data_IF_031184209887
#
_entry.id   IF_031184209887
#
_cell.length_a   1.000
_cell.length_b   1.000
_cell.length_c   1.000
_cell.angle_alpha   90.00
_cell.angle_beta   90.00
_cell.angle_gamma   90.00
#
_symmetry.space_group_name_H-M   'P 1'
#
loop_
_entity.id
_entity.type
_entity.pdbx_description
1 polymer ?
#
# COMPACT_ATOMS: atom_id res chain seq x y z
N UNK A 1 2.78 -8.19 -16.95
CA UNK A 1 2.99 -7.15 -16.23
C UNK A 1 4.34 -6.61 -17.23
N UNK A 2 4.89 -7.33 -17.96
CA UNK A 2 6.50 -7.21 -18.64
C UNK A 2 5.87 -6.10 -19.33
N UNK A 3 4.29 -5.89 -20.40
CA UNK A 3 3.86 -4.98 -21.20
C UNK A 3 3.23 -3.92 -20.30
N UNK A 4 3.11 -3.98 -19.10
CA UNK A 4 2.34 -2.51 -18.46
C UNK A 4 2.96 -1.38 -18.32
N UNK A 5 2.22 -0.27 -18.76
CA UNK A 5 2.62 1.31 -18.63
C UNK A 5 2.92 1.41 -16.67
N UNK A 6 3.88 1.89 -16.41
CA UNK A 6 4.00 2.15 -14.66
C UNK A 6 3.55 3.27 -14.39
N UNK A 7 3.08 3.51 -13.27
CA UNK A 7 2.53 4.88 -12.78
C UNK A 7 3.00 5.29 -11.40
N UNK A 8 3.06 6.74 -11.66
CA UNK A 8 3.44 7.11 -10.30
C UNK A 8 3.32 7.35 -9.06
N UNK A 9 2.15 6.16 -8.63
CA UNK A 9 1.21 6.57 -7.36
C UNK A 9 0.89 4.95 -7.19
N UNK A 10 0.83 4.38 -6.23
CA UNK A 10 0.22 2.89 -5.68
C UNK A 10 -1.20 3.04 -5.70
N UNK A 11 -2.14 4.55 -5.64
CA UNK A 11 -3.06 4.04 -5.61
C UNK A 11 -3.38 5.52 -6.24
N UNK A 12 -4.75 5.77 -6.84
CA UNK A 12 -5.21 7.29 -6.97
C UNK A 12 -6.09 8.12 -5.75
N UNK A 13 -5.74 9.78 -5.73
CA UNK A 13 -6.28 10.07 -4.63
C UNK A 13 -7.60 10.36 -4.84
N UNK A 14 -8.48 9.90 -3.51
CA UNK A 14 -9.95 10.19 -3.51
C UNK A 14 -10.10 9.04 -4.11
N UNK A 15 -9.25 7.89 -4.12
CA UNK A 15 -10.00 6.64 -4.86
C UNK A 15 -10.92 6.02 -3.68
N UNK A 16 -11.82 5.82 -3.64
CA UNK A 16 -12.98 4.74 -2.90
C UNK A 16 -12.84 3.60 -3.03
N UNK A 17 -12.82 2.22 -2.49
CA UNK A 17 -12.80 1.13 -2.67
C UNK A 17 -14.21 0.61 -1.33
N UNK A 18 -15.10 -0.32 -1.93
CA UNK A 18 -16.40 -0.60 -1.56
C UNK A 18 -16.36 -2.41 -1.73
N UNK A 19 -17.04 -2.58 -0.35
CA UNK A 19 -17.43 -4.38 -0.17
C UNK A 19 -18.54 -4.27 -1.52
N UNK A 20 -19.44 -3.78 -1.61
CA UNK A 20 -21.18 -3.70 -2.04
C UNK A 20 -20.75 -3.33 -3.93
N UNK A 21 -19.51 -3.60 -4.24
CA UNK A 21 -19.94 -3.28 -5.97
C UNK A 21 -20.48 -4.53 -6.65
N UNK A 22 -21.97 -3.76 -7.17
CA UNK A 22 -22.13 -4.41 -8.78
C UNK A 22 -21.34 -5.79 -9.28
N UNK A 23 -19.88 -5.42 -9.28
CA UNK A 23 -18.82 -5.94 -10.24
C UNK A 23 -18.85 -7.50 -10.25
N UNK A 24 -18.39 -7.72 -11.45
CA UNK A 24 -17.93 -9.07 -11.17
C UNK A 24 -16.95 -9.79 -10.23
N UNK A 25 -17.53 -10.59 -9.68
CA UNK A 25 -16.17 -11.54 -8.50
C UNK A 25 -15.22 -12.18 -9.46
N UNK A 26 -13.84 -12.02 -8.94
CA UNK A 26 -12.80 -12.83 -9.38
C UNK A 26 -12.62 -13.64 -8.55
N UNK A 27 -11.51 -14.74 -8.63
CA UNK A 27 -10.70 -15.75 -8.23
C UNK A 27 -10.29 -15.24 -6.50
N UNK A 28 -10.76 -15.41 -5.62
CA UNK A 28 -10.49 -15.10 -4.23
C UNK A 28 -9.04 -15.49 -3.92
N UNK A 29 -8.70 -17.22 -4.18
CA UNK A 29 -7.65 -17.51 -4.24
C UNK A 29 -6.12 -16.54 -5.32
N UNK A 30 -6.31 -16.06 -6.08
CA UNK A 30 -5.60 -15.47 -7.12
C UNK A 30 -5.31 -13.67 -6.30
N UNK A 31 -6.39 -13.61 -5.82
CA UNK A 31 -6.49 -12.00 -5.31
C UNK A 31 -5.42 -12.18 -4.12
N UNK A 32 -5.66 -13.03 -2.86
CA UNK A 32 -4.95 -13.59 -2.12
C UNK A 32 -3.57 -13.31 -2.11
N UNK A 33 -2.90 -14.29 -2.98
CA UNK A 33 -1.70 -14.80 -3.10
C UNK A 33 -0.70 -13.02 -3.63
N UNK A 34 -1.97 -12.59 -4.10
CA UNK A 34 -1.17 -11.31 -4.71
C UNK A 34 -0.61 -10.44 -3.97
N UNK A 35 -2.14 -9.92 -2.86
CA UNK A 35 -2.29 -9.46 -2.05
C UNK A 35 -0.75 -9.79 -1.33
N UNK A 36 -1.11 -10.92 -0.94
CA UNK A 36 -0.21 -11.12 0.49
C UNK A 36 1.61 -11.19 -0.17
N UNK A 37 1.78 -10.84 -1.33
CA UNK A 37 3.12 -10.42 -1.90
C UNK A 37 3.20 -9.48 -1.92
N UNK A 38 2.41 -8.18 -2.14
CA UNK A 38 2.83 -6.78 -2.18
C UNK A 38 2.87 -7.02 -0.17
N UNK A 39 2.42 -7.43 0.55
CA UNK A 39 2.43 -7.46 1.76
C UNK A 39 4.09 -7.72 2.24
N UNK A 40 4.29 -8.78 1.69
CA UNK A 40 5.60 -9.16 1.83
C UNK A 40 6.99 -7.77 1.91
N UNK A 41 6.35 -7.18 0.62
CA UNK A 41 7.52 -5.59 0.41
C UNK A 41 6.96 -4.95 1.11
N UNK A 42 5.82 -4.56 1.63
CA UNK A 42 5.67 -3.83 2.81
C UNK A 42 7.22 -3.32 3.88
N UNK A 43 7.33 -4.46 4.29
CA UNK A 43 8.53 -4.32 4.53
C UNK A 43 10.18 -3.82 4.26
N UNK A 44 10.22 -3.73 3.42
CA UNK A 44 11.03 -2.71 3.04
C UNK A 44 10.57 -1.44 1.86
N UNK A 45 9.59 -1.82 1.89
CA UNK A 45 8.87 -0.16 0.46
C UNK A 45 7.70 0.46 1.70
N UNK A 46 8.03 1.53 2.49
CA UNK A 46 6.51 2.40 3.43
C UNK A 46 6.12 2.74 2.58
N UNK A 47 6.31 3.45 1.10
CA UNK A 47 5.79 4.30 0.34
C UNK A 47 4.27 3.41 -0.27
N UNK A 48 4.16 1.86 0.00
CA UNK A 48 3.13 1.22 -0.50
C UNK A 48 2.48 0.97 0.49
N UNK A 49 2.93 1.04 1.72
CA UNK A 49 2.04 0.31 2.87
C UNK A 49 0.61 0.65 2.84
N UNK A 50 0.73 1.84 2.87
CA UNK A 50 -1.52 2.03 2.77
C UNK A 50 -2.26 1.60 1.78
N UNK A 51 -1.74 1.47 0.29
CA UNK A 51 -2.00 0.81 -0.91
C UNK A 51 -2.38 -0.26 -0.18
N UNK A 52 -1.71 -1.30 -0.22
CA UNK A 52 -1.78 -2.67 0.31
C UNK A 52 -2.19 -3.04 1.24
N UNK A 53 -2.38 -2.46 2.64
CA UNK A 53 -3.09 -2.33 4.02
C UNK A 53 -4.54 -2.17 3.22
N UNK A 54 -5.24 -1.41 2.26
CA UNK A 54 -6.06 -0.62 2.08
C UNK A 54 -6.96 -1.77 1.13
N UNK A 55 -6.30 -2.77 0.26
CA UNK A 55 -6.49 -3.82 -0.74
C UNK A 55 -6.75 -5.15 -0.36
N UNK A 56 -5.87 -5.23 1.27
CA UNK A 56 -6.10 -6.48 2.13
C UNK A 56 -7.40 -6.59 2.37
N UNK A 57 -8.03 -5.34 2.80
CA UNK A 57 -9.74 -5.46 3.57
C UNK A 57 -10.60 -6.35 2.74
N UNK A 58 -10.29 -6.55 1.14
CA UNK A 58 -11.29 -7.09 0.39
C UNK A 58 -10.37 -8.54 0.23
N UNK A 59 -10.28 -9.09 0.93
CA UNK A 59 -9.84 -10.49 0.87
C UNK A 59 -11.05 -11.98 0.69
N UNK A 60 -11.87 -11.14 0.94
CA UNK A 60 -13.07 -12.75 0.49
C UNK A 60 -14.45 -11.70 -0.72
N UNK A 61 -14.04 -12.67 -1.88
CA UNK A 61 -15.23 -12.01 -2.61
C UNK A 61 -14.56 -10.85 -3.03
N UNK A 62 -13.46 -10.74 -3.83
CA UNK A 62 -12.78 -9.69 -4.57
C UNK A 62 -13.19 -9.18 -5.83
N UNK A 63 -13.87 -8.26 -5.95
CA UNK A 63 -14.15 -7.95 -7.68
C UNK A 63 -13.00 -7.28 -8.83
N UNK A 64 -13.45 -7.12 -9.63
CA UNK A 64 -12.72 -6.69 -10.72
C UNK A 64 -12.13 -4.88 -10.47
N UNK A 65 -12.91 -4.71 -9.44
CA UNK A 65 -12.51 -3.03 -8.78
C UNK A 65 -11.13 -3.37 -8.09
N UNK A 66 -11.18 -4.50 -7.05
CA UNK A 66 -10.43 -4.72 -6.04
C UNK A 66 -9.17 -5.25 -7.20
N UNK A 67 -9.77 -6.14 -7.87
CA UNK A 67 -8.04 -6.72 -8.81
C UNK A 67 -7.30 -5.74 -9.36
N UNK A 68 -8.46 -4.63 -10.09
CA UNK A 68 -7.87 -3.60 -11.05
C UNK A 68 -6.67 -2.60 -9.95
N UNK A 69 -7.17 -2.12 -8.56
CA UNK A 69 -6.56 -1.47 -7.55
C UNK A 69 -5.16 -2.47 -7.12
N UNK A 70 -5.72 -3.21 -7.27
CA UNK A 70 -3.99 -4.50 -6.89
C UNK A 70 -2.98 -4.52 -8.00
N UNK A 71 -3.56 -4.52 -9.15
CA UNK A 71 -2.54 -4.33 -10.28
C UNK A 71 -2.17 -2.79 -10.39
N UNK A 72 -2.61 -2.07 -9.80
CA UNK A 72 -2.48 -0.34 -9.83
C UNK A 72 -1.08 -0.52 -9.24
N UNK A 73 -1.25 -1.20 -7.85
CA UNK A 73 0.19 -1.00 -7.00
C UNK A 73 1.53 -2.01 -7.81
N UNK A 74 1.14 -3.07 -8.63
CA UNK A 74 2.19 -3.68 -8.99
C UNK A 74 2.81 -2.57 -10.44
N UNK A 75 1.92 -1.87 -10.88
CA UNK A 75 2.43 -0.96 -12.00
C UNK A 75 3.08 -0.04 -11.22
N UNK A 76 2.60 0.44 -10.19
CA UNK A 76 3.81 1.33 -9.12
C UNK A 76 5.15 0.87 -9.01
N UNK A 77 5.11 -0.22 -8.47
CA UNK A 77 5.94 -1.25 -8.03
C UNK A 77 7.01 -1.47 -9.23
N UNK A 78 6.65 -1.70 -10.96
CA UNK A 78 7.33 -1.49 -12.30
C UNK A 78 7.93 -0.56 -12.17
N UNK A 79 7.72 0.91 -12.31
CA UNK A 79 7.86 1.81 -12.28
C UNK A 79 9.17 2.98 -10.66
N UNK A 80 8.98 1.75 -9.62
CA UNK A 80 10.13 2.05 -8.48
C UNK A 80 10.84 0.75 -8.36
N UNK A 81 11.06 -0.11 -9.11
CA UNK A 81 11.97 -0.99 -8.56
C UNK A 81 13.55 -0.91 -8.09
N UNK A 82 13.81 0.68 -8.66
CA UNK A 82 15.20 0.94 -7.92
C UNK A 82 14.91 1.74 -6.74
N UNK A 83 13.66 1.40 -5.90
CA UNK A 83 13.43 2.13 -4.86
C UNK A 83 13.67 1.47 -3.33
N UNK A 84 14.17 1.60 -2.43
CA UNK A 84 14.50 0.54 -1.60
C UNK A 84 14.63 1.89 -0.09
N UNK A 85 15.02 1.20 1.21
CA UNK A 85 15.45 2.54 2.12
C UNK A 85 17.29 1.87 1.96
N UNK A 86 17.56 3.09 2.32
CA UNK A 86 19.42 3.52 2.32
C UNK A 86 19.81 4.00 3.62
N UNK A 87 20.64 3.34 3.99
CA UNK A 87 21.24 3.61 5.75
C UNK A 87 22.35 3.94 5.30
N UNK A 88 22.69 5.49 5.58
CA UNK A 88 24.00 5.95 5.71
C UNK A 88 24.77 5.93 7.07
N UNK A 89 26.09 5.66 6.62
CA UNK A 89 26.90 6.08 8.11
C UNK A 89 27.00 7.35 8.96
N UNK A 90 27.02 8.00 9.70
CA UNK A 90 27.37 9.43 10.23
C UNK A 90 26.28 10.15 10.18
N UNK A 91 25.23 9.50 10.83
CA UNK A 91 24.02 10.45 10.51
C UNK A 91 23.90 11.02 12.16
N UNK A 92 22.67 11.94 12.43
CA UNK A 92 23.16 12.56 13.98
C UNK A 92 22.68 12.02 14.65
N UNK A 93 22.28 10.38 15.08
CA UNK A 93 22.12 9.65 16.18
C UNK A 93 20.32 10.00 16.44
N UNK A 94 19.59 11.16 15.89
CA UNK A 94 18.38 11.79 16.21
C UNK A 94 17.09 10.86 15.30
N UNK A 95 16.35 10.46 16.57
CA UNK A 95 15.06 9.64 15.98
C UNK A 95 14.58 11.04 15.69
N UNK A 96 13.52 10.52 14.06
CA UNK A 96 12.22 11.90 14.10
C UNK A 96 11.28 10.84 13.76
N UNK A 97 9.88 11.39 14.27
CA UNK A 97 8.78 10.35 14.07
C UNK A 97 7.86 11.63 13.33
N UNK A 98 7.17 11.14 12.35
CA UNK A 98 5.84 11.64 11.71
C UNK A 98 4.45 10.96 12.12
N UNK A 99 3.31 11.19 12.04
CA UNK A 99 2.39 10.75 12.40
C UNK A 99 1.16 10.97 11.52
N UNK A 100 0.06 10.73 11.04
CA UNK A 100 -1.19 11.17 10.67
C UNK A 100 -2.11 10.21 10.36
N UNK A 101 -3.31 10.89 11.15
CA UNK A 101 -4.11 10.03 11.25
C UNK A 101 -5.62 10.89 10.13
N UNK A 102 -6.48 10.04 10.02
CA UNK A 102 -7.76 10.30 8.95
C UNK A 102 -8.67 9.60 9.74
N UNK A 103 -9.80 10.87 10.26
CA UNK A 103 -10.77 10.14 10.66
C UNK A 103 -11.89 9.68 10.15
N UNK A 104 -12.48 8.64 10.33
CA UNK A 104 -13.71 8.10 9.78
C UNK A 104 -13.52 8.32 8.35
N UNK A 105 -12.70 7.20 7.93
CA UNK A 105 -12.38 7.53 5.86
C UNK A 105 -12.82 5.95 5.66
N UNK A 106 -12.36 5.17 6.54
CA UNK A 106 -12.71 4.18 5.84
C UNK A 106 -14.75 4.33 5.39
N UNK A 107 -15.26 3.61 4.28
CA UNK A 107 -16.23 3.98 3.94
C UNK A 107 -17.22 2.71 4.57
N UNK A 108 -16.93 1.47 4.98
CA UNK A 108 -17.40 0.40 5.39
C UNK A 108 -17.59 0.65 6.57
N UNK A 109 -16.51 0.20 7.39
CA UNK A 109 -17.19 0.54 8.93
C UNK A 109 -16.86 2.12 9.85
N UNK A 110 -16.58 2.99 8.82
CA UNK A 110 -16.20 4.11 9.72
C UNK A 110 -14.82 4.34 10.57
N UNK A 111 -13.96 3.27 10.05
CA UNK A 111 -12.56 3.75 11.56
C UNK A 111 -11.91 4.58 10.83
N UNK A 112 -11.30 5.07 11.66
CA UNK A 112 -10.03 5.86 11.53
C UNK A 112 -9.15 4.99 11.07
N UNK A 113 -8.08 6.07 9.89
CA UNK A 113 -6.65 5.12 9.83
C UNK A 113 -5.59 5.86 10.53
N UNK A 114 -4.70 5.22 11.40
CA UNK A 114 -3.70 6.15 11.73
C UNK A 114 -2.16 5.34 10.93
N UNK A 115 -1.41 6.57 10.58
CA UNK A 115 -0.06 5.94 10.42
C UNK A 115 1.19 6.65 10.84
N UNK A 116 1.82 5.84 10.71
CA UNK A 116 3.46 6.65 11.02
C UNK A 116 4.81 6.35 10.67
N UNK A 117 5.42 6.92 10.90
CA UNK A 117 7.46 6.58 10.07
C UNK A 117 7.93 7.10 11.10
N UNK A 118 8.88 7.20 11.91
CA UNK A 118 10.06 7.17 12.50
C UNK A 118 11.51 6.92 11.40
N UNK A 119 12.01 7.81 11.78
CA UNK A 119 13.42 7.75 11.10
C UNK A 119 14.16 7.84 12.09
N UNK A 120 15.77 7.57 11.78
CA UNK A 120 16.87 6.82 12.28
C UNK A 120 18.08 7.54 11.51
N UNK A 121 18.29 8.26 12.04
CA UNK A 121 19.88 9.26 11.28
C UNK A 121 19.24 9.17 9.71
N UNK A 122 18.27 9.73 9.23
CA UNK A 122 18.03 9.67 7.93
C UNK A 122 17.42 8.85 7.38
N UNK A 123 17.25 7.34 7.85
CA UNK A 123 16.82 5.99 7.27
C UNK A 123 15.09 5.88 8.41
N UNK A 124 14.42 5.49 6.91
CA UNK A 124 12.99 4.72 8.27
C UNK A 124 13.14 3.76 8.38
N UNK A 125 13.01 3.44 10.26
CA UNK A 125 13.60 2.20 11.02
C UNK A 125 12.16 1.41 10.82
N UNK A 126 10.73 2.46 11.42
CA UNK A 126 9.91 1.70 11.89
C UNK A 126 8.33 2.30 11.01
N UNK A 127 7.14 1.54 10.59
CA UNK A 127 6.55 2.31 9.68
C UNK A 127 5.26 1.52 10.21
N UNK A 128 3.78 2.27 9.75
CA UNK A 128 2.92 1.46 9.75
C UNK A 128 1.69 2.50 8.78
#
# INVERSE_FOLDING_TARGET
MLESNPVSSPIVHGFKLSKNGNGVTVDDTHYKQLVGSLMYLTATRPDMIFATCLISRYMVMPTEVHLQAAKRVLRYLKGTVNYGIHYKKGGKGQLLAYTDSDYVGDMEDRKSTSGYVFLMSSGVVSWY
#
